data_IF_488656189955
#
_entry.id   IF_488656189955
#
_cell.length_a   1.000
_cell.length_b   1.000
_cell.length_c   1.000
_cell.angle_alpha   90.00
_cell.angle_beta   90.00
_cell.angle_gamma   90.00
#
_symmetry.space_group_name_H-M   'P 1'
#
loop_
_entity.id
_entity.type
_entity.pdbx_description
1 polymer ?
#
# COMPACT_ATOMS: atom_id res chain seq x y z
N UNK A 1 -39.13 -10.79 53.27
CA UNK A 1 -38.63 -9.50 52.83
C UNK A 1 -37.94 -10.11 51.79
N UNK A 2 -38.48 -10.60 51.01
CA UNK A 2 -39.30 -10.70 49.56
C UNK A 2 -38.71 -8.86 48.94
N UNK A 3 -38.11 -9.07 47.77
CA UNK A 3 -38.37 -8.77 46.53
C UNK A 3 -37.74 -9.09 45.53
N UNK A 4 -38.78 -10.27 44.60
CA UNK A 4 -38.88 -10.62 43.48
C UNK A 4 -38.21 -8.99 42.57
N UNK A 5 -38.35 -9.26 40.67
CA UNK A 5 -38.65 -8.56 39.93
C UNK A 5 -37.49 -7.83 39.25
N UNK A 6 -37.16 -8.12 38.04
CA UNK A 6 -37.43 -8.67 36.68
C UNK A 6 -36.37 -9.38 35.58
N UNK A 7 -36.38 -10.76 35.27
CA UNK A 7 -35.50 -11.21 34.28
C UNK A 7 -36.34 -10.65 33.38
N UNK A 8 -35.46 -9.98 31.94
CA UNK A 8 -36.19 -9.81 30.91
C UNK A 8 -36.06 -11.16 29.93
N UNK A 9 -36.69 -12.31 29.85
CA UNK A 9 -36.22 -13.49 28.79
C UNK A 9 -36.64 -12.27 27.23
N UNK A 10 -36.25 -12.35 26.58
CA UNK A 10 -36.90 -12.03 24.89
C UNK A 10 -37.14 -13.92 24.82
N UNK A 11 -38.33 -13.80 24.38
CA UNK A 11 -39.19 -14.92 23.65
C UNK A 11 -38.47 -15.04 22.50
N UNK A 12 -38.26 -16.03 21.95
CA UNK A 12 -37.93 -16.48 20.69
C UNK A 12 -39.39 -17.41 20.39
N UNK A 13 -40.07 -16.64 19.62
CA UNK A 13 -41.55 -16.42 19.36
C UNK A 13 -42.33 -16.02 18.09
N UNK A 14 -41.41 -16.20 17.14
CA UNK A 14 -42.65 -15.38 15.46
C UNK A 14 -41.73 -15.49 14.84
N UNK A 15 -41.30 -16.50 14.18
CA UNK A 15 -41.39 -16.30 12.22
C UNK A 15 -41.65 -17.80 11.89
N UNK A 16 -42.79 -18.19 11.82
CA UNK A 16 -43.24 -18.90 11.01
C UNK A 16 -44.42 -18.74 10.32
N UNK A 17 -45.30 -18.19 9.05
CA UNK A 17 -45.60 -18.31 8.52
C UNK A 17 -45.65 -17.63 6.67
N UNK A 18 -44.82 -18.01 5.86
CA UNK A 18 -44.40 -17.79 4.45
C UNK A 18 -44.67 -18.90 3.54
N UNK A 19 -44.94 -20.48 3.92
CA UNK A 19 -45.14 -21.33 3.19
C UNK A 19 -46.61 -21.41 2.84
N UNK A 20 -47.65 -21.15 3.46
CA UNK A 20 -48.81 -21.88 3.55
C UNK A 20 -49.74 -20.67 2.06
N UNK A 21 -49.33 -19.71 1.68
CA UNK A 21 -49.79 -19.03 0.56
C UNK A 21 -50.13 -19.51 -0.47
N UNK A 22 -49.29 -20.53 -1.29
CA UNK A 22 -49.40 -21.02 -2.31
C UNK A 22 -50.39 -21.97 -3.02
N UNK A 23 -51.18 -21.95 -2.48
CA UNK A 23 -52.45 -23.46 -2.30
C UNK A 23 -53.58 -22.86 -2.65
N UNK A 24 -54.36 -21.19 -2.70
CA UNK A 24 -55.45 -20.86 -3.28
C UNK A 24 -55.77 -19.89 -4.11
N UNK A 25 -55.30 -19.83 -5.31
CA UNK A 25 -55.38 -18.95 -6.73
C UNK A 25 -56.60 -20.18 -7.30
N UNK A 26 -57.96 -19.34 -7.30
CA UNK A 26 -59.55 -19.65 -8.14
C UNK A 26 -59.22 -19.64 -9.72
N UNK A 27 -59.74 -20.99 -9.78
CA UNK A 27 -59.30 -21.42 -11.48
C UNK A 27 -60.29 -20.45 -12.22
N UNK A 28 -59.83 -19.54 -12.84
CA UNK A 28 -60.69 -19.16 -13.53
C UNK A 28 -60.82 -19.65 -15.01
N UNK A 29 -62.18 -19.91 -15.30
CA UNK A 29 -61.94 -20.80 -16.69
C UNK A 29 -61.15 -20.33 -18.18
N UNK A 30 -60.79 -21.42 -18.73
CA UNK A 30 -59.96 -21.23 -19.93
C UNK A 30 -60.67 -20.67 -21.01
N UNK A 31 -61.36 -19.50 -21.67
CA UNK A 31 -62.04 -19.08 -22.62
C UNK A 31 -60.86 -20.64 -23.96
N UNK A 32 -61.20 -21.01 -25.03
CA UNK A 32 -60.74 -20.94 -26.25
C UNK A 32 -60.71 -20.24 -26.97
N UNK A 33 -59.29 -19.89 -27.11
CA UNK A 33 -59.23 -18.44 -28.32
C UNK A 33 -59.65 -19.15 -29.57
N UNK A 34 -60.22 -18.62 -29.82
CA UNK A 34 -60.77 -18.28 -31.55
C UNK A 34 -59.58 -17.94 -32.45
N UNK A 35 -59.21 -18.95 -32.99
CA UNK A 35 -58.46 -18.45 -34.20
C UNK A 35 -58.29 -17.56 -35.00
N UNK A 36 -57.01 -16.61 -33.95
CA UNK A 36 -56.52 -15.61 -35.28
C UNK A 36 -55.77 -15.63 -36.16
N UNK A 37 -55.93 -15.68 -37.23
CA UNK A 37 -55.20 -15.96 -38.66
C UNK A 37 -53.63 -15.82 -38.69
N UNK A 38 -53.07 -16.02 -39.79
CA UNK A 38 -51.82 -16.04 -39.78
C UNK A 38 -50.89 -15.20 -39.56
N UNK A 39 -50.25 -15.32 -38.56
CA UNK A 39 -49.48 -13.42 -38.02
C UNK A 39 -48.45 -14.06 -39.17
N UNK A 40 -48.35 -12.90 -40.42
CA UNK A 40 -47.46 -12.30 -41.13
C UNK A 40 -46.58 -11.52 -39.90
N UNK A 41 -45.42 -12.48 -39.84
CA UNK A 41 -44.16 -11.76 -39.03
C UNK A 41 -43.60 -10.30 -40.00
N UNK A 42 -43.18 -9.43 -39.69
CA UNK A 42 -42.60 -8.72 -40.07
C UNK A 42 -41.01 -9.14 -40.84
N UNK A 43 -41.24 -9.77 -42.06
CA UNK A 43 -40.10 -10.17 -42.68
C UNK A 43 -38.44 -8.90 -41.89
N UNK A 44 -37.69 -9.43 -41.48
CA UNK A 44 -36.72 -8.26 -40.78
C UNK A 44 -35.89 -8.18 -42.49
N UNK A 45 -35.78 -6.68 -42.55
CA UNK A 45 -35.43 -6.02 -43.93
C UNK A 45 -34.19 -6.56 -43.72
N UNK A 46 -33.33 -7.36 -44.45
CA UNK A 46 -32.21 -7.81 -45.09
C UNK A 46 -30.98 -7.16 -45.82
N UNK A 47 -31.74 -5.54 -45.40
CA UNK A 47 -30.85 -4.41 -45.91
C UNK A 47 -30.78 -3.19 -45.34
N UNK A 48 -30.48 -3.92 -44.14
CA UNK A 48 -29.78 -2.87 -42.77
C UNK A 48 -28.57 -3.36 -42.39
N UNK A 49 -28.06 -4.39 -42.98
CA UNK A 49 -26.66 -5.06 -42.41
C UNK A 49 -25.88 -4.56 -43.58
N UNK A 50 -26.08 -3.14 -43.51
CA UNK A 50 -24.81 -2.85 -43.42
C UNK A 50 -23.88 -2.43 -42.11
N UNK A 51 -23.11 -3.34 -42.00
CA UNK A 51 -22.04 -3.75 -40.68
C UNK A 51 -21.22 -2.61 -40.29
N UNK A 52 -21.93 -1.53 -39.58
CA UNK A 52 -21.28 -0.46 -38.52
C UNK A 52 -19.50 -0.85 -38.36
N UNK A 53 -18.61 -0.36 -39.53
CA UNK A 53 -17.44 -0.89 -39.38
C UNK A 53 -16.35 -0.80 -38.17
N UNK A 54 -16.45 -2.26 -38.20
CA UNK A 54 -15.40 -2.08 -36.81
C UNK A 54 -14.72 -1.32 -36.80
N UNK A 55 -15.02 -0.66 -35.79
CA UNK A 55 -14.12 1.09 -35.57
C UNK A 55 -12.69 -0.17 -34.80
N UNK A 56 -11.48 0.40 -35.05
CA UNK A 56 -10.16 -0.57 -35.07
C UNK A 56 -9.90 -0.66 -33.32
N UNK A 57 -10.20 -1.85 -33.15
CA UNK A 57 -10.11 -2.24 -31.73
C UNK A 57 -8.46 -1.69 -30.65
N UNK A 58 -7.44 -1.73 -32.40
CA UNK A 58 -6.08 -0.93 -31.96
C UNK A 58 -6.76 0.26 -31.33
N UNK A 59 -7.40 1.49 -31.72
CA UNK A 59 -7.39 2.99 -31.52
C UNK A 59 -7.86 2.54 -30.07
N UNK A 60 -8.73 1.90 -29.54
CA UNK A 60 -9.61 1.84 -27.72
C UNK A 60 -7.98 1.47 -26.51
N UNK A 61 -7.19 0.49 -27.21
CA UNK A 61 -6.40 0.21 -26.23
C UNK A 61 -5.11 1.15 -26.15
N UNK A 62 -4.85 1.52 -27.12
CA UNK A 62 -4.04 3.24 -27.21
C UNK A 62 -4.57 4.23 -26.76
N UNK A 63 -5.68 4.24 -27.14
CA UNK A 63 -6.54 5.54 -26.05
C UNK A 63 -6.65 5.37 -24.77
N UNK A 64 -6.65 3.96 -23.89
CA UNK A 64 -6.42 3.55 -22.56
C UNK A 64 -4.94 4.07 -22.34
N UNK A 65 -4.14 3.25 -23.26
CA UNK A 65 -3.00 3.14 -22.47
C UNK A 65 -2.50 4.89 -22.08
N UNK A 66 -3.11 5.86 -23.56
CA UNK A 66 -2.93 6.95 -23.46
C UNK A 66 -3.29 8.04 -22.18
N UNK A 67 -4.87 7.55 -21.86
CA UNK A 67 -5.14 8.06 -20.98
C UNK A 67 -4.77 8.05 -19.78
N UNK A 68 -4.16 6.90 -19.57
CA UNK A 68 -3.09 6.36 -18.29
C UNK A 68 -1.51 7.25 -18.40
N UNK A 69 -1.38 7.52 -19.29
CA UNK A 69 0.26 7.61 -19.48
C UNK A 69 0.21 9.40 -19.62
N UNK A 70 -1.20 9.90 -19.96
CA UNK A 70 -1.13 11.42 -19.92
C UNK A 70 -1.76 11.89 -19.14
N UNK A 71 -2.04 10.87 -17.71
CA UNK A 71 -2.70 11.55 -16.78
C UNK A 71 -3.77 12.75 -17.36
N UNK A 72 -4.45 14.12 -16.90
CA UNK A 72 -5.26 14.76 -16.60
C UNK A 72 -4.78 15.58 -18.21
N UNK A 73 -4.46 15.30 -19.06
CA UNK A 73 -4.04 15.88 -20.10
C UNK A 73 -5.00 14.65 -21.25
N UNK A 74 -5.19 13.29 -20.47
CA UNK A 74 -6.11 13.14 -21.43
C UNK A 74 -7.41 13.41 -21.60
N UNK A 75 -7.47 14.68 -20.92
CA UNK A 75 -9.61 15.13 -21.16
C UNK A 75 -9.53 15.46 -22.90
N UNK A 76 -8.06 16.04 -23.52
CA UNK A 76 -7.85 16.34 -24.70
C UNK A 76 -8.04 15.54 -25.40
N UNK A 77 -7.93 14.04 -25.42
CA UNK A 77 -8.21 12.69 -26.32
C UNK A 77 -9.49 12.73 -26.16
N UNK A 78 -10.29 12.76 -25.32
CA UNK A 78 -11.83 12.02 -24.92
C UNK A 78 -12.72 13.41 -26.02
N UNK A 79 -13.56 13.27 -26.72
CA UNK A 79 -15.07 14.26 -27.01
C UNK A 79 -15.77 14.85 -25.99
N UNK A 80 -15.89 14.10 -25.09
CA UNK A 80 -16.67 14.84 -23.56
C UNK A 80 -15.40 15.45 -22.80
N UNK A 81 -14.28 14.98 -22.72
CA UNK A 81 -13.31 16.11 -21.54
C UNK A 81 -13.58 17.43 -22.68
N UNK A 82 -13.68 17.80 -23.93
CA UNK A 82 -13.23 19.02 -24.51
C UNK A 82 -14.07 20.10 -24.86
N UNK A 83 -15.78 18.88 -24.27
CA UNK A 83 -17.17 19.99 -24.16
C UNK A 83 -16.97 20.45 -22.95
N UNK A 84 -16.11 19.62 -21.85
CA UNK A 84 -15.77 20.22 -20.52
C UNK A 84 -14.63 21.16 -20.00
N UNK A 85 -14.93 22.70 -20.25
CA UNK A 85 -13.69 23.41 -20.39
C UNK A 85 -13.08 23.19 -18.63
N UNK A 86 -13.98 23.39 -17.94
CA UNK A 86 -13.75 23.32 -16.32
C UNK A 86 -12.96 21.97 -15.72
N UNK A 87 -12.91 21.18 -16.33
CA UNK A 87 -12.17 19.79 -15.88
C UNK A 87 -11.07 19.80 -16.54
N UNK A 88 -10.43 20.41 -17.89
CA UNK A 88 -9.25 20.98 -18.54
C UNK A 88 -8.71 21.85 -17.95
N UNK A 89 -9.67 23.00 -17.27
CA UNK A 89 -8.83 24.03 -17.20
C UNK A 89 -8.19 23.73 -15.12
N UNK A 90 -8.90 22.66 -14.61
CA UNK A 90 -8.43 22.27 -13.15
C UNK A 90 -7.00 21.12 -13.87
N UNK A 91 -7.43 20.18 -14.63
CA UNK A 91 -6.68 19.27 -14.86
C UNK A 91 -5.04 20.11 -15.13
N UNK A 92 -4.65 20.92 -16.49
CA UNK A 92 -3.75 21.81 -16.21
C UNK A 92 -2.88 22.76 -15.21
N UNK A 93 -3.88 23.60 -14.66
CA UNK A 93 -3.43 24.32 -13.13
C UNK A 93 -2.92 23.01 -12.31
N UNK A 94 -3.56 21.52 -12.01
CA UNK A 94 -3.08 21.25 -11.15
C UNK A 94 -1.85 20.28 -11.62
N UNK A 95 -1.42 19.78 -12.94
CA UNK A 95 -0.42 19.52 -13.38
C UNK A 95 0.23 20.32 -13.45
N UNK A 96 0.57 21.73 -13.71
CA UNK A 96 1.61 22.89 -13.78
C UNK A 96 1.64 23.13 -12.00
N UNK A 97 1.29 23.50 -11.44
CA UNK A 97 1.30 23.01 -9.89
C UNK A 97 1.87 22.18 -9.31
N UNK A 98 1.80 20.94 -9.58
CA UNK A 98 2.19 19.69 -9.31
C UNK A 98 4.01 19.67 -10.08
N UNK A 99 4.11 19.70 -11.15
CA UNK A 99 5.73 20.19 -11.89
C UNK A 99 6.18 21.15 -11.27
N UNK A 100 5.38 22.29 -10.64
CA UNK A 100 6.53 23.02 -10.21
C UNK A 100 6.89 22.59 -8.68
N UNK A 101 5.69 21.78 -8.40
CA UNK A 101 6.63 21.34 -6.42
C UNK A 101 7.83 20.47 -6.73
N UNK A 102 7.33 19.12 -7.30
CA UNK A 102 7.95 18.05 -8.25
C UNK A 102 9.57 18.91 -8.61
N UNK A 103 9.51 20.23 -9.40
CA UNK A 103 10.57 20.27 -9.69
C UNK A 103 12.16 21.30 -9.00
N UNK A 104 11.13 22.00 -8.44
CA UNK A 104 11.80 23.17 -7.99
C UNK A 104 11.91 22.80 -6.07
N UNK A 105 13.09 22.39 -5.89
CA UNK A 105 12.94 22.21 -4.27
C UNK A 105 12.63 23.03 -3.41
N UNK A 106 12.27 22.49 -2.35
CA UNK A 106 11.71 23.72 -1.26
C UNK A 106 12.48 24.14 -0.58
N UNK A 107 13.74 24.18 -0.77
CA UNK A 107 14.52 25.42 -0.39
C UNK A 107 15.06 26.65 -1.35
N UNK A 108 14.09 26.82 -2.51
CA UNK A 108 14.08 27.59 -3.45
C UNK A 108 12.95 29.11 -2.92
N UNK A 109 11.74 28.04 -2.68
CA UNK A 109 10.50 28.56 -2.23
C UNK A 109 10.17 29.32 -1.32
N UNK A 110 10.81 28.76 -0.19
CA UNK A 110 10.56 29.09 1.33
C UNK A 110 12.00 30.05 1.63
N UNK A 111 11.54 31.72 1.83
CA UNK A 111 12.58 32.22 2.49
C UNK A 111 12.77 31.91 3.84
N UNK A 112 13.36 31.83 4.61
CA UNK A 112 14.00 31.95 5.88
C UNK A 112 12.96 32.45 6.77
N UNK A 113 12.56 33.21 6.62
CA UNK A 113 12.02 34.00 7.27
C UNK A 113 10.27 34.07 8.03
N UNK A 114 9.77 33.65 7.36
CA UNK A 114 8.14 32.96 8.19
C UNK A 114 7.55 31.90 7.73
N UNK A 115 6.49 31.29 9.07
CA UNK A 115 6.30 29.87 8.90
C UNK A 115 4.65 29.79 8.03
N UNK A 116 4.78 31.17 7.72
CA UNK A 116 3.26 31.08 6.93
C UNK A 116 3.94 30.36 5.03
N UNK A 117 5.00 30.47 4.95
CA UNK A 117 5.18 30.04 3.79
C UNK A 117 5.47 28.57 2.92
N UNK A 118 5.40 27.63 4.19
CA UNK A 118 5.30 26.23 4.37
C UNK A 118 4.08 25.73 4.48
N UNK A 119 2.96 26.41 4.74
CA UNK A 119 2.09 26.24 5.49
C UNK A 119 1.49 26.11 3.85
N UNK A 120 1.46 27.20 3.38
CA UNK A 120 0.60 27.95 1.97
C UNK A 120 1.10 26.97 0.45
N UNK A 121 2.80 26.09 0.79
CA UNK A 121 2.56 25.56 0.02
C UNK A 121 2.75 24.38 0.30
N UNK A 122 2.53 23.46 1.67
CA UNK A 122 1.69 22.00 2.13
C UNK A 122 0.41 22.32 1.41
N UNK A 123 -0.48 23.44 1.38
CA UNK A 123 -1.55 23.34 1.10
C UNK A 123 -2.04 23.57 -0.25
N UNK A 124 -1.35 24.27 -1.11
CA UNK A 124 -0.76 23.93 -2.67
C UNK A 124 -0.98 22.70 -3.03
N UNK A 125 0.08 21.63 -2.50
CA UNK A 125 0.48 20.78 -2.58
C UNK A 125 -0.56 19.58 -2.66
N UNK A 126 -1.19 19.69 -1.55
CA UNK A 126 -2.50 19.04 -1.43
C UNK A 126 -3.53 18.97 -2.17
N UNK A 127 -3.91 20.51 -2.73
CA UNK A 127 -5.17 21.21 -3.43
C UNK A 127 -4.64 20.96 -4.97
N UNK A 128 -3.70 20.98 -5.41
CA UNK A 128 -3.06 20.50 -6.43
C UNK A 128 -2.96 19.33 -7.12
N UNK A 129 -2.70 18.13 -5.27
CA UNK A 129 -2.75 16.54 -6.04
C UNK A 129 -4.11 16.24 -6.18
N UNK A 130 -5.16 16.57 -5.40
CA UNK A 130 -6.39 16.33 -5.10
C UNK A 130 -6.98 16.88 -6.11
N UNK A 131 -6.76 17.79 -6.73
CA UNK A 131 -7.54 18.54 -8.39
C UNK A 131 -6.68 17.77 -9.58
N UNK A 132 -5.41 17.42 -9.49
CA UNK A 132 -4.93 16.86 -10.68
C UNK A 132 -5.73 15.14 -10.82
N UNK A 133 -5.83 14.07 -9.50
CA UNK A 133 -5.77 12.91 -9.33
C UNK A 133 -7.89 13.19 -9.43
N UNK A 134 -8.32 14.34 -9.66
CA UNK A 134 -10.05 14.71 -9.66
C UNK A 134 -10.01 14.53 -11.30
N UNK A 135 -9.44 15.54 -11.60
CA UNK A 135 -9.24 15.99 -12.96
C UNK A 135 -8.81 14.57 -14.01
N UNK A 136 -8.23 13.65 -13.42
CA UNK A 136 -7.55 12.32 -14.09
C UNK A 136 -8.55 11.50 -13.97
N UNK A 137 -9.83 11.22 -12.63
CA UNK A 137 -10.50 10.39 -12.59
C UNK A 137 -11.80 10.37 -13.25
N UNK A 138 -11.90 12.08 -13.25
CA UNK A 138 -12.76 12.16 -14.37
C UNK A 138 -12.65 11.91 -16.16
N UNK A 139 -11.49 12.27 -16.30
CA UNK A 139 -11.26 12.06 -17.26
C UNK A 139 -11.46 10.44 -17.89
N UNK A 140 -10.84 9.42 -16.68
CA UNK A 140 -11.32 8.31 -16.96
C UNK A 140 -12.40 7.98 -17.00
N UNK A 141 -13.74 8.28 -16.31
CA UNK A 141 -14.83 8.33 -16.47
C UNK A 141 -15.51 8.73 -17.81
N UNK A 142 -14.64 9.49 -18.71
CA UNK A 142 -15.31 9.57 -20.34
C UNK A 142 -14.79 9.02 -20.93
N UNK A 143 -13.56 8.54 -20.77
CA UNK A 143 -12.58 7.33 -21.65
C UNK A 143 -13.78 6.09 -21.42
N UNK A 144 -14.34 6.03 -20.32
CA UNK A 144 -14.73 4.70 -19.70
C UNK A 144 -16.10 4.07 -20.50
N UNK A 145 -16.85 5.88 -20.62
CA UNK A 145 -17.46 5.64 -21.67
C UNK A 145 -17.56 5.27 -23.21
N UNK A 146 -17.00 5.14 -23.36
CA UNK A 146 -16.68 4.44 -24.75
C UNK A 146 -15.80 3.48 -24.95
N UNK A 147 -16.17 2.39 -23.41
CA UNK A 147 -15.70 1.11 -23.65
C UNK A 147 -16.47 0.48 -23.97
N UNK A 148 -16.24 -0.81 -24.61
CA UNK A 148 -17.55 -1.71 -25.20
C UNK A 148 -17.78 -2.48 -24.26
N UNK A 149 -18.98 -3.42 -24.15
CA UNK A 149 -18.92 -3.84 -23.14
C UNK A 149 -18.35 -5.37 -23.31
N UNK A 150 -18.13 -5.95 -22.07
CA UNK A 150 -17.14 -7.08 -22.14
C UNK A 150 -17.59 -8.15 -23.30
N UNK A 151 -18.11 -8.29 -23.70
CA UNK A 151 -19.32 -9.46 -24.39
C UNK A 151 -18.24 -9.28 -25.71
N UNK A 152 -18.00 -8.18 -26.31
CA UNK A 152 -17.43 -7.59 -27.39
C UNK A 152 -15.63 -7.10 -27.26
N UNK A 153 -15.47 -7.53 -26.00
CA UNK A 153 -13.89 -7.09 -26.36
C UNK A 153 -13.22 -8.18 -27.01
N UNK A 154 -11.49 -7.24 -26.97
CA UNK A 154 -10.78 -8.54 -27.97
C UNK A 154 -10.41 -10.13 -26.95
N UNK A 155 -10.44 -10.63 -27.43
CA UNK A 155 -9.98 -12.42 -26.71
C UNK A 155 -9.02 -12.31 -25.14
N UNK A 156 -7.99 -11.35 -25.49
CA UNK A 156 -6.87 -11.09 -24.85
C UNK A 156 -7.34 -10.16 -23.23
N UNK A 157 -8.28 -9.13 -23.40
CA UNK A 157 -8.88 -8.54 -23.03
C UNK A 157 -9.96 -9.12 -21.63
N UNK A 158 -10.49 -10.63 -22.24
CA UNK A 158 -11.17 -11.21 -21.30
C UNK A 158 -10.67 -11.99 -20.44
N UNK A 159 -9.12 -12.43 -20.82
CA UNK A 159 -8.29 -12.97 -19.82
C UNK A 159 -8.07 -12.56 -18.41
N UNK A 160 -8.25 -13.12 -17.38
CA UNK A 160 -8.12 -12.72 -16.19
C UNK A 160 -6.57 -11.87 -15.84
N UNK A 161 -5.58 -12.95 -16.46
CA UNK A 161 -4.15 -12.54 -16.33
C UNK A 161 -3.86 -11.08 -16.66
N UNK A 162 -4.62 -11.02 -17.58
CA UNK A 162 -4.30 -9.83 -18.55
C UNK A 162 -5.31 -8.43 -18.05
N UNK A 163 -5.81 -8.69 -17.56
CA UNK A 163 -7.01 -8.12 -16.35
C UNK A 163 -5.93 -7.15 -15.03
N UNK A 164 -5.29 -8.80 -14.69
CA UNK A 164 -4.74 -8.33 -12.96
C UNK A 164 -3.54 -7.45 -13.80
N UNK A 165 -2.93 -7.90 -14.92
CA UNK A 165 -1.52 -7.12 -15.19
C UNK A 165 -1.98 -5.86 -15.69
N UNK A 166 -3.34 -5.59 -16.37
CA UNK A 166 -3.46 -4.22 -16.90
C UNK A 166 -3.51 -3.27 -15.52
N UNK A 167 -4.33 -3.93 -14.35
CA UNK A 167 -4.18 -3.19 -12.76
C UNK A 167 -3.15 -3.03 -12.42
N UNK A 168 -2.23 -3.98 -12.50
CA UNK A 168 -0.92 -4.02 -11.83
C UNK A 168 -0.11 -2.96 -12.20
N UNK A 169 -0.01 -2.54 -13.75
CA UNK A 169 0.62 -1.37 -14.23
C UNK A 169 -0.18 0.11 -14.19
N UNK A 170 -1.76 -0.11 -14.11
CA UNK A 170 -1.95 0.85 -14.08
C UNK A 170 -3.93 0.62 -13.23
N UNK A 171 -3.37 1.83 -12.07
CA UNK A 171 -4.74 1.40 -11.03
C UNK A 171 -5.84 1.73 -11.16
N UNK A 172 -7.00 0.78 -11.90
CA UNK A 172 -8.35 1.21 -11.92
C UNK A 172 -8.61 0.34 -13.50
N UNK A 173 -7.75 0.21 -14.21
CA UNK A 173 -7.73 -0.45 -15.74
C UNK A 173 -8.22 -1.75 -15.79
N UNK A 174 -7.90 -2.40 -14.70
CA UNK A 174 -8.52 -3.67 -14.21
C UNK A 174 -10.01 -3.89 -14.45
N UNK A 175 -10.47 -2.80 -13.19
CA UNK A 175 -12.11 -2.34 -13.47
C UNK A 175 -12.69 -1.65 -14.44
N UNK A 176 -12.06 -1.16 -15.13
CA UNK A 176 -12.98 -0.44 -16.67
C UNK A 176 -13.02 -1.58 -17.68
N UNK A 177 -11.95 -2.42 -17.87
CA UNK A 177 -12.30 -3.52 -18.68
C UNK A 177 -13.42 -4.55 -18.09
N UNK A 178 -13.50 -4.86 -17.08
CA UNK A 178 -14.65 -5.43 -16.21
C UNK A 178 -16.54 -4.58 -16.70
N UNK A 179 -16.01 -3.21 -17.13
CA UNK A 179 -16.97 -2.28 -17.68
C UNK A 179 -17.85 -1.34 -16.32
N UNK A 180 -17.08 -1.33 -15.61
CA UNK A 180 -17.51 -0.55 -14.02
C UNK A 180 -16.73 0.72 -13.70
N UNK A 181 -17.85 1.49 -14.24
CA UNK A 181 -16.58 3.14 -14.97
C UNK A 181 -16.03 3.77 -13.42
N UNK A 182 -17.64 3.95 -12.92
CA UNK A 182 -17.55 4.53 -11.56
C UNK A 182 -16.87 4.07 -10.16
N UNK A 183 -16.64 2.36 -10.52
CA UNK A 183 -15.31 2.57 -9.30
C UNK A 183 -13.99 2.31 -9.98
N UNK A 184 -13.85 2.19 -10.92
CA UNK A 184 -12.60 2.48 -11.79
C UNK A 184 -11.81 4.01 -11.25
N UNK A 185 -12.61 5.03 -11.26
CA UNK A 185 -12.37 6.45 -11.14
C UNK A 185 -11.90 6.56 -9.40
N UNK A 186 -12.95 6.17 -8.67
CA UNK A 186 -12.90 6.25 -7.25
C UNK A 186 -11.40 5.32 -6.98
N UNK A 187 -11.04 4.28 -7.68
CA UNK A 187 -9.39 3.92 -6.97
C UNK A 187 -9.10 4.51 -7.68
N UNK A 188 -9.02 4.92 -8.83
CA UNK A 188 -7.56 5.99 -9.44
C UNK A 188 -7.78 7.40 -8.32
N UNK A 189 -8.88 8.05 -8.00
CA UNK A 189 -8.83 9.43 -7.23
C UNK A 189 -8.40 8.52 -5.76
N UNK A 190 -8.65 7.69 -5.00
CA UNK A 190 -8.21 7.34 -3.83
C UNK A 190 -6.59 6.82 -3.36
N UNK A 191 -5.97 6.89 -4.78
CA UNK A 191 -4.27 6.84 -4.77
C UNK A 191 -4.18 8.43 -4.41
N UNK A 192 -4.59 9.18 -4.53
CA UNK A 192 -4.20 10.63 -3.66
C UNK A 192 -3.27 11.21 -2.82
N UNK A 193 -3.64 9.95 -1.89
CA UNK A 193 -2.60 10.57 -0.47
C UNK A 193 -1.79 10.12 -0.58
N UNK A 194 -1.37 8.21 -1.55
CA UNK A 194 -0.04 8.01 -1.94
C UNK A 194 0.68 8.79 -2.27
N UNK A 195 0.08 8.87 -4.07
CA UNK A 195 0.99 10.37 -4.42
C UNK A 195 1.66 11.47 -4.13
N UNK A 196 0.79 11.73 -2.76
CA UNK A 196 1.34 13.39 -2.08
C UNK A 196 2.33 12.46 -1.19
N UNK A 197 2.27 11.14 -0.62
CA UNK A 197 3.25 10.46 0.68
C UNK A 197 4.34 10.18 0.11
N UNK A 198 4.60 10.21 -1.42
CA UNK A 198 5.49 10.05 -1.97
C UNK A 198 6.18 11.24 -2.39
N UNK A 199 5.92 12.53 -2.60
CA UNK A 199 6.26 13.29 -2.44
C UNK A 199 6.62 14.11 -1.32
N UNK A 200 6.08 13.97 -0.38
CA UNK A 200 6.69 14.29 1.27
C UNK A 200 7.85 13.90 1.65
N UNK A 201 8.04 12.20 1.21
CA UNK A 201 9.24 11.62 1.69
C UNK A 201 10.66 12.01 0.55
N UNK A 202 10.15 12.16 -0.90
CA UNK A 202 11.00 12.11 -1.73
C UNK A 202 11.66 14.13 -0.95
N UNK A 203 11.47 14.44 -0.50
CA UNK A 203 11.58 16.11 -0.11
C UNK A 203 11.74 16.24 1.64
N UNK A 204 11.79 14.87 2.20
CA UNK A 204 11.90 14.64 3.42
C UNK A 204 13.17 15.46 3.84
N UNK A 205 13.81 14.90 3.29
CA UNK A 205 15.50 15.60 3.85
C UNK A 205 15.31 16.67 3.40
N UNK A 206 15.20 17.31 2.19
CA UNK A 206 15.06 18.85 2.34
C UNK A 206 14.69 19.55 3.34
N UNK A 207 13.07 19.44 3.56
CA UNK A 207 12.14 19.82 4.52
C UNK A 207 12.66 19.42 6.12
N UNK A 208 13.55 18.55 6.47
CA UNK A 208 14.25 18.43 7.69
C UNK A 208 15.54 19.29 7.83
N UNK A 209 16.25 19.86 6.53
CA UNK A 209 17.35 20.11 6.70
C UNK A 209 17.02 21.71 7.11
N UNK A 210 16.11 22.30 6.33
CA UNK A 210 15.33 23.21 6.50
C UNK A 210 15.31 23.64 7.91
N UNK A 211 13.74 22.92 8.13
CA UNK A 211 13.55 22.94 9.64
C UNK A 211 14.71 23.20 10.63
N UNK A 212 15.88 22.44 10.61
CA UNK A 212 16.86 22.22 11.82
C UNK A 212 17.71 23.62 11.58
N UNK A 213 17.59 24.16 10.85
CA UNK A 213 18.13 25.20 10.67
C UNK A 213 17.83 26.37 11.06
N UNK A 214 16.32 26.48 10.64
CA UNK A 214 15.16 27.60 10.94
C UNK A 214 14.26 27.42 12.27
N UNK A 215 14.01 26.32 12.84
CA UNK A 215 13.24 26.52 14.01
C UNK A 215 14.36 25.58 15.07
N UNK A 216 14.38 26.30 16.46
CA UNK A 216 15.03 25.60 16.92
C UNK A 216 13.73 24.95 18.20
N UNK A 217 12.70 24.77 17.77
CA UNK A 217 11.75 24.09 18.67
C UNK A 217 11.99 22.70 18.44
N UNK A 218 11.51 22.07 19.39
CA UNK A 218 11.49 20.84 19.41
C UNK A 218 9.90 20.23 18.90
N UNK A 219 8.85 20.62 19.03
CA UNK A 219 7.74 20.63 18.64
C UNK A 219 7.54 20.15 17.36
N UNK A 220 8.37 21.18 16.83
CA UNK A 220 8.13 21.28 15.27
C UNK A 220 8.74 19.80 14.61
N UNK A 221 9.81 19.44 14.94
CA UNK A 221 10.57 18.55 14.47
C UNK A 221 10.02 17.01 14.81
N UNK A 222 9.38 17.06 15.94
CA UNK A 222 8.15 15.75 16.07
C UNK A 222 6.92 16.06 15.03
N UNK A 223 6.49 16.93 14.84
CA UNK A 223 5.31 17.43 14.08
C UNK A 223 5.66 16.83 12.74
N UNK A 224 7.26 17.56 12.18
CA UNK A 224 7.66 17.01 10.89
C UNK A 224 7.98 15.35 10.83
N UNK A 225 8.51 14.93 11.53
CA UNK A 225 8.91 13.73 11.63
C UNK A 225 7.27 12.66 11.50
N UNK A 226 6.20 13.49 12.35
CA UNK A 226 4.94 12.49 12.64
C UNK A 226 4.60 12.25 10.91
N UNK A 227 4.63 13.75 9.96
CA UNK A 227 3.93 14.12 8.72
C UNK A 227 4.68 12.87 7.72
N UNK A 228 6.37 12.78 8.16
CA UNK A 228 7.25 11.55 7.55
C UNK A 228 6.47 10.45 7.47
N UNK A 229 6.02 9.83 9.01
CA UNK A 229 5.44 8.51 9.10
C UNK A 229 4.12 8.51 8.45
N UNK A 230 3.19 9.39 8.75
CA UNK A 230 1.92 9.48 7.94
C UNK A 230 2.15 9.44 6.14
N UNK A 231 3.26 10.31 5.75
CA UNK A 231 3.33 9.95 4.35
C UNK A 231 3.62 8.68 4.27
N UNK A 232 4.83 8.23 4.55
CA UNK A 232 5.16 6.75 4.81
C UNK A 232 4.00 5.72 4.58
N UNK A 233 3.18 5.77 5.89
CA UNK A 233 2.14 5.00 6.10
C UNK A 233 1.06 4.75 4.66
N UNK A 234 0.51 6.00 4.02
CA UNK A 234 -0.10 6.44 3.00
C UNK A 234 0.43 5.37 1.73
N UNK A 235 1.77 5.65 1.48
CA UNK A 235 2.26 5.17 0.82
C UNK A 235 2.23 3.89 0.56
N UNK A 236 2.44 2.84 2.02
CA UNK A 236 1.90 1.26 2.12
C UNK A 236 0.77 1.28 1.94
N UNK A 237 -0.38 1.64 2.29
CA UNK A 237 -1.70 1.70 2.35
C UNK A 237 -2.09 1.59 0.77
N UNK A 238 -1.49 3.04 -0.08
CA UNK A 238 -1.36 2.61 -1.37
C UNK A 238 -1.30 2.02 -2.20
N UNK A 239 -0.19 1.44 -1.83
CA UNK A 239 0.19 0.34 -2.29
C UNK A 239 -0.59 -1.02 -2.28
N UNK A 240 -0.48 -1.44 -0.79
CA UNK A 240 -1.79 -2.23 -1.11
C UNK A 240 -2.60 -2.26 -1.69
N UNK A 241 -3.78 -0.69 -1.60
CA UNK A 241 -4.80 -0.60 -2.53
C UNK A 241 -4.95 -0.54 -3.48
N UNK A 242 -3.47 -0.44 -4.23
CA UNK A 242 -3.04 -0.60 -5.43
C UNK A 242 -3.57 -2.46 -5.99
N UNK A 243 -2.69 -3.23 -4.97
CA UNK A 243 -2.49 -4.76 -5.46
C UNK A 243 -4.38 -5.23 -5.42
N UNK A 244 -5.05 -4.92 -4.11
CA UNK A 244 -5.94 -5.21 -3.91
C UNK A 244 -7.09 -5.35 -5.40
N UNK A 245 -7.14 -3.67 -6.19
CA UNK A 245 -7.79 -3.10 -7.10
C UNK A 245 -7.33 -3.98 -8.56
N UNK A 246 -6.08 -4.12 -8.71
CA UNK A 246 -5.58 -5.29 -9.59
C UNK A 246 -5.94 -6.59 -9.65
N UNK A 247 -6.41 -7.14 -7.81
CA UNK A 247 -7.04 -8.78 -7.68
C UNK A 247 -8.65 -8.12 -8.20
N UNK A 248 -9.22 -7.65 -7.37
CA UNK A 248 -10.11 -7.24 -7.71
C UNK A 248 -10.97 -7.05 -8.85
N UNK A 249 -10.02 -6.67 -9.93
CA UNK A 249 -10.11 -6.39 -11.08
C UNK A 249 -10.28 -7.64 -12.11
N UNK A 250 -9.33 -8.66 -12.05
CA UNK A 250 -9.54 -9.79 -12.39
C UNK A 250 -10.29 -10.99 -11.89
N UNK A 251 -10.75 -10.57 -10.58
CA UNK A 251 -11.96 -11.57 -10.32
C UNK A 251 -13.15 -11.38 -10.46
N UNK A 252 -13.63 -10.30 -11.11
CA UNK A 252 -15.20 -10.02 -11.51
C UNK A 252 -15.21 -10.37 -13.17
N UNK A 253 -14.05 -10.87 -13.81
CA UNK A 253 -14.46 -11.79 -14.62
C UNK A 253 -14.04 -13.43 -14.67
N UNK A 254 -14.15 -13.53 -13.29
CA UNK A 254 -14.87 -15.10 -13.15
C UNK A 254 -15.98 -15.38 -13.48
N UNK A 255 -16.50 -16.35 -14.33
CA UNK A 255 -18.32 -16.71 -14.29
C UNK A 255 -17.90 -16.99 -12.71
N UNK A 256 -19.14 -16.68 -12.18
CA UNK A 256 -19.58 -16.76 -10.92
C UNK A 256 -20.15 -18.25 -10.45
N UNK A 257 -18.90 -18.64 -9.72
CA UNK A 257 -20.14 -19.84 -8.73
C UNK A 257 -21.50 -19.34 -8.48
N UNK A 258 -22.00 -19.94 -7.71
CA UNK A 258 -23.46 -19.78 -7.32
C UNK A 258 -22.72 -19.19 -5.87
N UNK A 259 -21.99 -18.85 -4.94
CA UNK A 259 -21.39 -18.93 -3.58
C UNK A 259 -20.92 -17.49 -3.74
N UNK A 260 -20.94 -17.08 -2.68
CA UNK A 260 -20.18 -15.76 -2.18
C UNK A 260 -20.63 -14.30 -2.97
N UNK A 261 -21.15 -13.48 -2.99
CA UNK A 261 -21.25 -12.62 -3.94
C UNK A 261 -21.36 -11.22 -1.82
N UNK A 262 -20.54 -11.70 -1.13
CA UNK A 262 -20.84 -11.28 0.15
C UNK A 262 -19.57 -10.66 0.80
N UNK A 263 -18.06 -10.76 0.29
CA UNK A 263 -17.24 -10.32 1.29
C UNK A 263 -15.91 -10.27 0.70
N UNK A 264 -16.10 -10.30 -0.61
CA UNK A 264 -14.48 -10.61 -1.28
C UNK A 264 -13.43 -9.95 -1.55
N UNK A 265 -13.66 -8.70 -1.13
CA UNK A 265 -12.81 -7.19 -1.24
C UNK A 265 -12.02 -7.14 0.21
N UNK A 266 -12.19 -8.11 1.21
CA UNK A 266 -11.50 -8.73 2.25
C UNK A 266 -10.53 -9.68 2.48
N UNK A 267 -10.21 -10.14 1.38
CA UNK A 267 -9.91 -11.75 0.63
C UNK A 267 -8.46 -11.21 0.01
N UNK A 268 -8.79 -10.08 -0.96
CA UNK A 268 -7.89 -9.31 -1.84
C UNK A 268 -6.42 -8.13 -0.72
N UNK A 269 -7.56 -8.02 0.07
CA UNK A 269 -6.06 -6.90 1.30
C UNK A 269 -6.03 -7.90 2.32
N UNK A 270 -6.75 -9.17 2.71
CA UNK A 270 -6.04 -9.85 3.62
C UNK A 270 -5.06 -10.66 3.02
N UNK A 271 -4.64 -10.72 1.31
CA UNK A 271 -3.95 -11.42 0.86
C UNK A 271 -2.78 -10.81 0.85
N UNK A 272 -2.99 -9.50 0.34
CA UNK A 272 -1.92 -8.58 0.31
C UNK A 272 -0.98 -8.76 1.38
N UNK A 273 -1.57 -8.23 2.94
CA UNK A 273 -0.94 -8.22 3.77
C UNK A 273 -0.80 -9.44 4.90
N UNK A 274 -1.19 -10.27 3.80
CA UNK A 274 -0.39 -11.81 4.35
C UNK A 274 0.61 -11.69 3.52
N UNK A 275 0.95 -11.35 2.51
CA UNK A 275 1.93 -11.19 1.40
C UNK A 275 3.47 -10.44 1.93
N UNK A 276 2.79 -9.64 2.40
CA UNK A 276 4.08 -8.72 3.48
C UNK A 276 4.39 -9.21 4.74
N UNK A 277 3.77 -9.75 5.23
CA UNK A 277 3.43 -10.69 6.45
C UNK A 277 4.34 -11.79 6.12
N UNK A 278 4.37 -12.65 4.96
CA UNK A 278 5.19 -13.85 4.64
C UNK A 278 6.22 -13.49 4.41
N UNK A 279 6.63 -11.66 3.82
CA UNK A 279 8.03 -11.36 3.46
C UNK A 279 8.62 -11.61 4.43
N UNK A 280 8.12 -10.24 5.84
CA UNK A 280 8.99 -10.50 7.06
C UNK A 280 9.05 -11.66 7.89
N UNK A 281 7.91 -12.21 7.87
CA UNK A 281 8.18 -13.60 8.72
C UNK A 281 9.18 -14.88 8.46
N UNK A 282 9.70 -14.72 6.62
CA UNK A 282 10.55 -15.52 5.65
C UNK A 282 11.66 -15.41 6.42
N UNK A 283 12.02 -13.83 6.59
CA UNK A 283 13.20 -13.40 7.12
C UNK A 283 13.19 -12.53 8.32
N UNK A 284 12.47 -12.53 9.54
CA UNK A 284 12.30 -11.87 10.33
C UNK A 284 13.74 -10.99 10.78
N UNK A 285 15.32 -11.49 11.01
CA UNK A 285 16.36 -11.12 11.03
C UNK A 285 17.15 -9.96 10.10
N UNK A 286 16.60 -10.47 9.15
CA UNK A 286 17.28 -9.54 7.96
C UNK A 286 16.07 -7.95 7.57
N UNK A 287 14.86 -8.08 7.64
CA UNK A 287 13.99 -7.11 8.18
C UNK A 287 14.26 -6.26 9.80
N UNK A 288 14.60 -7.10 10.76
CA UNK A 288 15.10 -6.66 11.63
C UNK A 288 16.39 -5.64 11.60
N UNK A 289 17.34 -6.03 10.95
CA UNK A 289 18.69 -5.75 10.97
C UNK A 289 18.21 -4.44 9.29
N UNK A 290 18.15 -4.35 8.62
CA UNK A 290 17.51 -3.38 7.84
C UNK A 290 16.61 -1.98 8.22
N UNK A 291 16.33 -2.29 9.36
CA UNK A 291 15.52 -1.50 10.30
C UNK A 291 16.12 -0.81 11.30
N UNK A 292 16.91 -1.53 12.09
CA UNK A 292 18.15 -1.23 12.80
C UNK A 292 19.20 -0.34 12.39
N UNK A 293 19.36 -0.49 11.12
CA UNK A 293 20.29 0.05 10.51
C UNK A 293 20.29 1.09 9.75
N UNK A 294 18.84 1.46 9.50
CA UNK A 294 18.54 2.66 9.07
C UNK A 294 18.13 3.62 10.13
N UNK A 295 17.69 3.05 11.16
CA UNK A 295 17.38 3.70 12.72
C UNK A 295 18.58 4.77 12.82
N UNK A 296 19.63 3.60 12.70
CA UNK A 296 20.83 4.63 13.10
C UNK A 296 21.55 5.67 11.96
N UNK A 297 21.12 5.07 10.74
CA UNK A 297 20.94 6.13 9.68
C UNK A 297 20.31 7.93 10.23
N UNK A 298 19.12 7.45 10.00
CA UNK A 298 18.46 9.08 10.59
C UNK A 298 18.81 9.09 11.41
N UNK A 299 19.39 8.52 12.92
CA UNK A 299 19.66 8.89 14.08
C UNK A 299 20.71 9.63 13.69
N UNK A 300 21.79 9.96 13.06
CA UNK A 300 22.75 10.62 12.10
C UNK A 300 22.79 11.89 11.93
N UNK A 301 21.21 11.57 11.02
CA UNK A 301 20.88 12.83 10.21
C UNK A 301 19.90 13.54 11.37
N UNK A 302 20.23 13.21 12.34
CA UNK A 302 19.16 14.53 13.90
C UNK A 302 17.84 13.83 14.07
N UNK A 303 17.27 13.15 13.30
CA UNK A 303 15.55 12.82 13.41
C UNK A 303 15.60 11.56 15.02
N UNK A 304 14.54 12.25 15.23
CA UNK A 304 14.43 10.97 17.22
C UNK A 304 13.03 10.26 17.26
N UNK A 305 11.95 10.54 16.80
CA UNK A 305 10.99 9.98 16.36
C UNK A 305 10.97 8.35 15.80
N UNK A 306 11.41 8.82 14.46
CA UNK A 306 11.55 7.72 13.41
C UNK A 306 12.19 6.66 13.87
N UNK A 307 13.59 6.84 14.05
CA UNK A 307 14.72 5.90 14.22
C UNK A 307 13.98 5.10 15.58
N UNK A 308 13.74 5.73 16.69
CA UNK A 308 12.93 5.38 18.19
C UNK A 308 11.82 3.86 17.25
N UNK A 309 10.99 4.38 16.83
CA UNK A 309 9.91 3.80 16.22
C UNK A 309 10.60 2.16 15.21
N UNK A 310 11.37 2.64 14.66
CA UNK A 310 12.28 1.56 14.23
C UNK A 310 13.00 0.40 14.74
N UNK A 311 13.79 1.30 15.61
CA UNK A 311 14.47 0.46 16.80
C UNK A 311 13.57 -0.45 17.54
N UNK A 312 12.20 -0.30 17.76
CA UNK A 312 11.21 -0.87 18.46
C UNK A 312 10.88 -1.75 18.00
N UNK A 313 10.36 -1.53 16.63
CA UNK A 313 10.16 -2.50 15.49
C UNK A 313 11.06 -3.80 15.08
N UNK A 314 12.50 -3.31 15.30
CA UNK A 314 13.44 -4.42 15.12
C UNK A 314 13.54 -5.47 16.10
N UNK A 315 13.70 -4.29 17.29
CA UNK A 315 13.54 -5.53 18.64
C UNK A 315 12.29 -6.21 18.81
N UNK A 316 11.04 -5.56 18.34
CA UNK A 316 10.22 -6.73 18.15
C UNK A 316 10.26 -7.90 17.29
N UNK A 317 10.87 -7.50 16.01
CA UNK A 317 11.15 -9.07 14.92
C UNK A 317 11.91 -9.82 15.29
N UNK A 318 13.38 -9.52 16.41
CA UNK A 318 14.19 -9.79 16.22
C UNK A 318 15.08 -9.15 18.33
N UNK A 319 14.04 -10.08 18.91
CA UNK A 319 14.73 -9.39 20.81
C UNK A 319 16.06 -9.62 20.81
N UNK A 320 16.56 -11.29 20.29
CA UNK A 320 17.85 -11.95 20.64
C UNK A 320 18.80 -10.28 20.27
N UNK A 321 18.93 -9.37 19.80
CA UNK A 321 19.69 -8.67 19.38
C UNK A 321 19.78 -7.36 20.22
N UNK A 322 20.08 -7.74 21.35
CA UNK A 322 19.87 -6.79 22.78
C UNK A 322 20.46 -5.21 22.00
N UNK A 323 21.30 -4.72 20.93
CA UNK A 323 21.55 -3.57 20.27
C UNK A 323 20.34 -3.08 19.86
N UNK A 324 19.38 -3.58 19.56
CA UNK A 324 18.57 -2.39 19.17
C UNK A 324 17.35 -2.34 20.29
N UNK A 325 17.19 -3.09 21.43
CA UNK A 325 16.91 -2.40 22.60
C UNK A 325 17.66 -1.22 23.06
N UNK A 326 18.89 -1.64 23.19
CA UNK A 326 19.91 -0.39 23.74
C UNK A 326 19.52 1.13 23.44
N UNK A 327 19.50 0.94 21.63
CA UNK A 327 19.55 2.28 20.66
C UNK A 327 18.08 2.42 21.10
N UNK A 328 17.46 1.79 20.85
CA UNK A 328 15.85 2.41 21.49
C UNK A 328 15.55 3.14 23.04
N UNK A 329 16.40 2.61 23.89
CA UNK A 329 16.19 3.08 25.43
C UNK A 329 16.95 4.50 25.38
N UNK A 330 18.36 4.18 24.53
CA UNK A 330 18.88 5.97 24.65
C UNK A 330 18.05 6.42 23.63
N UNK A 331 17.03 6.87 22.61
CA UNK A 331 16.56 7.46 22.15
C UNK A 331 15.10 7.68 22.48
N UNK A 332 14.84 7.09 23.71
CA UNK A 332 13.91 7.55 25.01
C UNK A 332 14.73 8.43 26.13
N UNK A 333 15.69 8.18 26.28
CA UNK A 333 16.62 8.99 27.11
C UNK A 333 17.01 10.44 26.47
N UNK A 334 17.33 10.35 25.40
CA UNK A 334 17.47 11.89 24.21
C UNK A 334 16.32 12.10 24.23
N UNK A 335 14.76 11.84 24.60
CA UNK A 335 13.73 12.50 24.42
C UNK A 335 13.31 13.19 25.95
N UNK A 336 13.97 12.56 26.80
CA UNK A 336 13.51 12.80 27.99
C UNK A 336 12.18 12.11 28.36
N UNK A 337 12.13 10.77 28.00
CA UNK A 337 11.42 9.75 28.30
C UNK A 337 11.72 8.66 28.93
N UNK A 338 11.82 9.16 30.56
CA UNK A 338 12.54 8.02 31.13
C UNK A 338 11.59 7.17 31.96
N UNK A 339 10.17 6.98 31.68
CA UNK A 339 9.44 5.92 31.59
C UNK A 339 9.68 4.97 30.92
N UNK A 340 9.17 5.54 29.31
CA UNK A 340 9.58 4.66 28.82
C UNK A 340 11.05 3.93 28.72
N UNK A 341 11.98 4.40 28.50
CA UNK A 341 14.00 3.76 28.94
C UNK A 341 13.64 3.13 29.69
N UNK A 342 12.84 3.21 30.90
CA UNK A 342 12.75 2.46 31.71
C UNK A 342 12.49 0.95 32.17
N UNK A 343 11.27 1.07 31.10
CA UNK A 343 10.32 -0.04 30.99
C UNK A 343 11.30 -1.12 29.57
N UNK A 344 11.95 -0.46 28.98
CA UNK A 344 12.19 -1.39 28.20
C UNK A 344 13.78 -1.60 28.86
N UNK A 345 14.28 -1.08 29.73
CA UNK A 345 15.26 -1.61 30.40
C UNK A 345 15.17 -2.99 31.34
N UNK A 346 14.00 -2.58 32.25
CA UNK A 346 13.86 -3.99 32.72
C UNK A 346 13.19 -4.98 31.80
N UNK A 347 12.26 -4.86 30.62
CA UNK A 347 12.50 -5.58 29.73
C UNK A 347 13.63 -6.50 28.90
N UNK A 348 14.79 -5.64 28.90
CA UNK A 348 15.50 -6.41 28.35
C UNK A 348 16.56 -6.75 29.58
N UNK A 349 16.89 -6.78 30.80
CA UNK A 349 16.66 -6.90 31.95
C UNK A 349 16.57 -8.58 32.01
N UNK A 350 15.09 -8.93 32.16
CA UNK A 350 14.52 -10.18 31.83
C UNK A 350 15.20 -10.84 30.75
N UNK A 351 15.13 -10.07 29.37
CA UNK A 351 15.62 -10.76 28.24
C UNK A 351 17.44 -11.82 28.47
N UNK A 352 17.77 -10.78 29.12
CA UNK A 352 19.34 -10.86 29.32
C UNK A 352 19.21 -12.26 30.56
N UNK A 353 18.67 -11.95 31.69
CA UNK A 353 18.95 -12.82 32.45
C UNK A 353 19.66 -14.60 32.51
N UNK A 354 18.55 -14.89 31.65
CA UNK A 354 19.18 -16.96 31.30
C UNK A 354 20.11 -16.98 30.75
N UNK A 355 21.04 -15.87 29.82
CA UNK A 355 22.50 -15.76 29.28
C UNK A 355 23.41 -15.36 30.32
N UNK A 356 22.93 -14.55 30.98
CA UNK A 356 24.14 -14.27 32.22
C UNK A 356 23.94 -15.30 33.00
N UNK A 357 22.79 -16.01 33.67
CA UNK A 357 22.86 -17.03 34.61
C UNK A 357 23.29 -18.09 33.86
N UNK A 358 23.54 -18.79 32.58
CA UNK A 358 24.29 -19.44 31.42
C UNK A 358 26.01 -19.25 31.62
N UNK A 359 26.02 -17.73 31.63
CA UNK A 359 28.00 -17.26 31.89
C UNK A 359 28.13 -17.36 33.01
N UNK A 360 27.19 -17.05 33.69
CA UNK A 360 27.93 -17.52 35.31
C UNK A 360 27.97 -18.80 35.68
N UNK A 361 26.76 -19.58 35.53
CA UNK A 361 27.60 -21.45 35.17
C UNK A 361 28.44 -22.11 34.52
N UNK A 362 28.86 -21.36 33.47
CA UNK A 362 29.87 -21.30 33.20
C UNK A 362 31.57 -21.01 33.32
N UNK A 363 30.94 -19.81 34.27
CA UNK A 363 32.60 -19.46 34.78
C UNK A 363 32.22 -20.28 36.29
N UNK A 364 31.53 -20.91 36.46
CA UNK A 364 31.85 -21.17 38.53
C UNK A 364 31.88 -22.90 37.66
N UNK A 365 31.80 -23.41 36.71
CA UNK A 365 33.09 -24.69 36.71
C UNK A 365 33.95 -24.57 36.65
N UNK A 366 34.62 -24.97 37.68
CA UNK A 366 36.30 -24.77 38.68
C UNK A 366 36.79 -25.90 37.02
N UNK A 367 37.97 -25.86 36.77
CA UNK A 367 37.83 -26.64 35.33
C UNK A 367 37.99 -28.01 35.69
N UNK A 368 37.20 -28.43 34.12
CA UNK A 368 37.58 -30.15 33.80
C UNK A 368 39.02 -29.80 33.75
N UNK A 369 39.36 -30.49 34.75
CA UNK A 369 41.45 -30.43 34.37
C UNK A 369 40.91 -31.66 33.52
N UNK A 370 41.31 -31.56 32.22
CA UNK A 370 42.51 -32.74 31.45
C UNK A 370 41.87 -33.77 30.88
N UNK A 371 40.50 -33.29 30.36
CA UNK A 371 40.60 -34.24 28.83
C UNK A 371 40.99 -33.77 28.12
N UNK A 372 42.50 -33.89 27.64
CA UNK A 372 42.90 -33.46 26.49
C UNK A 372 41.73 -33.65 24.95
N UNK A 373 41.08 -33.03 24.74
CA UNK A 373 40.67 -33.22 22.93
C UNK A 373 41.92 -33.74 22.59
N UNK A 374 41.73 -35.02 21.64
CA UNK A 374 42.82 -35.43 21.14
C UNK A 374 43.04 -34.51 20.27
N UNK A 375 44.17 -33.92 19.88
CA UNK A 375 44.91 -32.77 18.44
C UNK A 375 44.15 -33.93 17.43
N UNK A 376 43.08 -33.35 16.19
CA UNK A 376 43.44 -33.90 15.23
C UNK A 376 44.63 -34.00 14.25
N UNK A 377 45.55 -34.00 14.91
CA UNK A 377 46.71 -33.35 13.72
C UNK A 377 48.27 -34.34 13.42
N UNK A 378 47.34 -35.63 13.24
CA UNK A 378 48.21 -36.51 12.50
C UNK A 378 47.62 -37.50 11.66
N UNK A 379 46.56 -37.27 10.90
CA UNK A 379 46.06 -37.41 9.85
C UNK A 379 46.75 -36.80 8.67
N UNK A 380 47.91 -37.69 7.91
CA UNK A 380 48.22 -36.99 7.35
C UNK A 380 47.64 -36.04 6.06
N UNK A 381 48.08 -35.24 5.12
CA UNK A 381 47.48 -34.38 4.48
C UNK A 381 47.69 -35.71 3.05
N UNK A 382 46.56 -35.36 3.04
CA UNK A 382 46.15 -35.77 1.34
C UNK A 382 46.66 -34.72 0.41
N UNK A 383 47.92 -35.01 -0.52
CA UNK A 383 47.53 -34.12 -1.07
C UNK A 383 46.76 -34.04 -2.57
N UNK A 384 45.99 -34.47 -2.49
CA UNK A 384 44.62 -34.64 -3.60
C UNK A 384 44.01 -33.79 -3.67
N UNK A 385 43.45 -32.71 -3.25
CA UNK A 385 42.86 -31.73 -2.60
C UNK A 385 42.61 -30.42 -3.63
N UNK A 386 42.36 -30.57 -4.78
CA UNK A 386 42.67 -29.00 -4.72
C UNK A 386 41.51 -28.21 -4.46
N UNK A 387 42.30 -26.61 -3.89
CA UNK A 387 42.09 -25.43 -3.23
C UNK A 387 40.71 -24.54 -3.38
N UNK A 388 39.37 -24.91 -2.45
CA UNK A 388 38.21 -23.53 -2.90
C UNK A 388 39.33 -22.35 -2.08
N UNK A 389 39.23 -21.22 -2.11
CA UNK A 389 39.73 -20.09 -1.94
C UNK A 389 39.25 -19.44 -0.60
N UNK A 390 39.97 -19.07 0.15
CA UNK A 390 39.63 -17.98 1.28
C UNK A 390 38.96 -16.84 0.87
N UNK A 391 38.07 -16.42 1.38
CA UNK A 391 37.42 -15.09 1.45
C UNK A 391 36.58 -15.03 2.56
N UNK A 392 36.90 -13.91 3.31
CA UNK A 392 36.92 -13.64 4.96
C UNK A 392 37.72 -13.26 5.73
N UNK A 393 38.26 -12.78 6.07
CA UNK A 393 37.79 -11.72 7.17
C UNK A 393 39.37 -10.32 6.85
N UNK A 394 38.71 -9.24 6.54
CA UNK A 394 39.32 -7.82 6.44
C UNK A 394 38.29 -6.92 7.60
N UNK A 395 39.41 -7.05 8.30
CA UNK A 395 39.91 -5.73 9.31
C UNK A 395 39.25 -4.59 9.45
N UNK A 396 38.24 -4.13 9.95
CA UNK A 396 38.15 -2.83 10.92
C UNK A 396 39.70 -1.91 11.31
N UNK A 397 39.78 -0.66 10.61
CA UNK A 397 41.07 0.35 11.69
C UNK A 397 41.51 0.84 10.49
N UNK A 398 40.76 2.46 10.15
CA UNK A 398 42.23 3.08 10.50
C UNK A 398 41.21 4.56 10.62
N UNK A 399 41.57 5.04 11.71
CA UNK A 399 41.84 6.33 12.34
C UNK A 399 42.37 7.51 11.67
N UNK A 400 42.15 8.33 11.48
CA UNK A 400 42.70 9.92 11.39
C UNK A 400 43.96 10.25 10.27
N UNK A 401 44.01 11.23 9.53
CA UNK A 401 44.21 12.55 10.40
C UNK A 401 43.37 13.59 9.48
N UNK A 402 42.54 14.94 10.24
CA UNK A 402 43.35 16.28 10.91
C UNK A 402 44.29 16.74 10.20
N UNK A 403 44.47 17.86 9.09
CA UNK A 403 45.34 18.66 8.93
C UNK A 403 45.04 19.16 7.32
N UNK A 404 44.62 20.51 6.81
CA UNK A 404 44.22 21.72 7.05
C UNK A 404 44.56 22.45 6.04
N UNK A 405 44.28 24.19 6.56
CA UNK A 405 43.94 25.09 5.40
C UNK A 405 42.21 24.96 4.84
#
# INVERSE_FOLDING_TARGET
MRNDEKLNVMEAGDVLDIRDRARKAPTTPITPLTARGPYQMPRPDASAASSPGAAPTMHYALLLGLTWLLGPAALLLTPGGRRHHGWLTLGIASALAGALIALVPYSRFVPVTTLATPLAWSTLAVLATIGGFSAWARAVQFAAAQVPPPHRQNRWLRSRLAVCVLGLIAPGCGMLVGGNRWHASLWLWALWPAALGVAVLRNAMDMWRHLATTVPDRAAADLLEFSILMAAGAVVLGALAWLVQALEGARRLAPAPALARGHGDWFAVALGVSCAALAVAGNPERAARNLGDAALVLQAEGFSVIPLQLSLAADRLDSAHAEYAVTAIALHEIRGDEQGAKALRERLDLSLAPYVALLDASAARPGSDGESVPSPSSRAADPSRPGTGELYYGTLARARPAGGR
#
